data_IF_497308640420
#
_entry.id   IF_497308640420
#
_cell.length_a   1.000
_cell.length_b   1.000
_cell.length_c   1.000
_cell.angle_alpha   90.00
_cell.angle_beta   90.00
_cell.angle_gamma   90.00
#
_symmetry.space_group_name_H-M   'P 1'
#
loop_
_entity.id
_entity.type
_entity.pdbx_description
1 polymer ?
#
# COMPACT_ATOMS: atom_id res chain seq x y z
N UNK A 1 -9.25 -30.70 13.06
CA UNK A 1 -10.35 -30.21 12.38
C UNK A 1 -9.36 -29.33 12.28
N UNK A 2 -9.62 -28.91 10.78
CA UNK A 2 -8.73 -27.83 9.70
C UNK A 2 -9.28 -26.32 9.94
N UNK A 3 -8.27 -25.37 10.38
CA UNK A 3 -8.05 -24.13 10.37
C UNK A 3 -9.33 -23.80 9.49
N UNK A 4 -10.30 -23.06 9.96
CA UNK A 4 -11.47 -22.12 9.53
C UNK A 4 -10.67 -21.06 8.78
N UNK A 5 -11.00 -21.01 7.31
CA UNK A 5 -10.61 -20.00 6.27
C UNK A 5 -10.59 -18.73 6.96
N UNK A 6 -9.55 -18.48 7.28
CA UNK A 6 -9.19 -16.52 7.39
C UNK A 6 -10.01 -15.97 6.57
N UNK A 7 -9.99 -16.15 5.13
CA UNK A 7 -10.61 -15.40 3.60
C UNK A 7 -12.28 -15.52 4.25
N UNK A 8 -12.84 -16.78 4.59
CA UNK A 8 -13.96 -16.79 4.80
C UNK A 8 -14.58 -16.07 5.92
N UNK A 9 -13.59 -16.22 6.97
CA UNK A 9 -14.42 -15.27 8.26
C UNK A 9 -14.00 -14.06 7.68
N UNK A 10 -13.38 -13.43 7.40
CA UNK A 10 -13.61 -12.34 6.89
C UNK A 10 -14.65 -11.81 5.68
N UNK A 11 -15.13 -12.58 5.14
CA UNK A 11 -16.38 -12.60 4.07
C UNK A 11 -17.27 -12.54 4.61
N UNK A 12 -17.68 -13.83 5.45
CA UNK A 12 -18.87 -14.24 6.31
C UNK A 12 -18.96 -12.46 7.17
N UNK A 13 -17.76 -11.76 7.57
CA UNK A 13 -17.82 -10.44 8.53
C UNK A 13 -18.64 -9.51 7.06
N UNK A 14 -18.42 -9.54 6.30
CA UNK A 14 -18.71 -8.32 4.67
C UNK A 14 -17.27 -7.46 5.13
N UNK A 15 -16.25 -7.75 5.21
CA UNK A 15 -14.70 -7.39 5.55
C UNK A 15 -13.81 -7.98 3.99
N UNK A 16 -14.46 -8.30 2.84
CA UNK A 16 -14.02 -8.85 1.62
C UNK A 16 -14.77 -8.30 0.80
N UNK A 17 -14.58 -6.60 0.34
CA UNK A 17 -14.86 -6.18 -1.21
C UNK A 17 -14.48 -7.01 -2.35
N UNK A 18 -12.93 -6.86 -2.98
CA UNK A 18 -12.81 -8.10 -3.97
C UNK A 18 -11.11 -8.47 -3.12
N UNK A 19 -10.73 -9.55 -4.12
CA UNK A 19 -9.54 -10.13 -3.78
C UNK A 19 -8.79 -10.94 -4.89
N UNK A 20 -7.67 -10.62 -5.48
CA UNK A 20 -6.97 -11.51 -6.61
C UNK A 20 -6.61 -12.20 -6.62
N UNK A 21 -6.93 -13.59 -6.79
CA UNK A 21 -6.95 -14.88 -6.72
C UNK A 21 -7.30 -15.56 -5.09
N UNK A 22 -7.99 -15.83 -5.23
CA UNK A 22 -8.36 -16.24 -4.02
C UNK A 22 -8.05 -17.55 -3.20
N UNK A 23 -8.15 -18.27 -4.81
CA UNK A 23 -7.56 -19.70 -4.73
C UNK A 23 -6.25 -20.02 -3.90
N UNK A 24 -5.41 -19.50 -4.97
CA UNK A 24 -4.18 -19.27 -4.40
C UNK A 24 -3.65 -18.59 -3.11
N UNK A 25 -4.27 -17.50 -2.66
CA UNK A 25 -4.23 -16.79 -1.34
C UNK A 25 -4.66 -17.73 -0.45
N UNK A 26 -5.42 -18.46 -0.33
CA UNK A 26 -6.39 -19.87 0.81
C UNK A 26 -5.04 -20.17 0.76
N UNK A 27 -4.41 -21.16 -0.56
CA UNK A 27 -3.30 -22.00 -0.07
C UNK A 27 -2.29 -21.46 0.25
N UNK A 28 -1.98 -20.21 -0.01
CA UNK A 28 -0.83 -19.38 0.77
C UNK A 28 -0.72 -19.18 2.00
N UNK A 29 -1.83 -18.66 2.94
CA UNK A 29 -2.44 -18.69 4.24
C UNK A 29 -2.72 -20.18 4.87
N UNK A 30 -2.61 -20.95 3.77
CA UNK A 30 -2.69 -22.66 4.81
C UNK A 30 -1.23 -23.15 4.68
N UNK A 31 0.12 -22.98 3.98
CA UNK A 31 1.04 -23.36 4.17
C UNK A 31 1.62 -22.32 5.31
N UNK A 32 0.98 -21.62 6.01
CA UNK A 32 1.78 -20.89 7.24
C UNK A 32 1.59 -18.90 7.18
N UNK A 33 2.44 -18.64 8.06
CA UNK A 33 2.15 -17.21 8.14
C UNK A 33 3.24 -16.56 6.84
N UNK A 34 2.25 -15.27 6.37
CA UNK A 34 2.58 -14.45 5.68
C UNK A 34 3.17 -12.75 6.28
N UNK A 35 3.80 -12.05 5.70
CA UNK A 35 3.81 -10.47 6.08
C UNK A 35 2.64 -10.53 5.02
N UNK A 36 1.80 -9.19 5.68
CA UNK A 36 1.22 -8.25 4.43
C UNK A 36 1.34 -6.60 4.96
N UNK A 37 0.56 -5.96 4.11
CA UNK A 37 0.41 -4.72 4.50
C UNK A 37 -0.76 -3.79 4.32
N UNK A 38 -1.05 -3.00 4.96
CA UNK A 38 -1.68 -1.50 4.61
C UNK A 38 -1.42 -0.23 4.84
N UNK A 39 -1.40 0.63 3.71
CA UNK A 39 -0.94 2.12 3.59
C UNK A 39 -1.67 3.05 4.63
N UNK A 40 -1.30 4.12 4.92
CA UNK A 40 -2.42 5.15 5.37
C UNK A 40 -1.56 6.73 5.15
N UNK A 41 -1.95 7.13 3.91
CA UNK A 41 -1.95 8.65 3.82
C UNK A 41 -2.03 9.47 5.21
N UNK A 42 -0.93 10.77 5.36
CA UNK A 42 -1.19 11.31 5.81
C UNK A 42 -2.25 12.74 5.38
N UNK A 43 -3.57 12.83 5.10
CA UNK A 43 -4.36 13.99 4.98
C UNK A 43 -4.85 14.93 6.19
N UNK A 44 -4.36 14.39 7.05
CA UNK A 44 -5.03 15.21 8.17
C UNK A 44 -4.01 14.80 9.35
N UNK A 45 -4.26 15.23 10.44
CA UNK A 45 -3.27 15.16 11.83
C UNK A 45 -3.82 13.79 12.49
N UNK A 46 -4.92 12.96 12.16
CA UNK A 46 -5.52 11.76 12.83
C UNK A 46 -6.44 11.12 11.74
N UNK A 47 -6.51 9.95 12.53
CA UNK A 47 -7.05 8.23 11.20
C UNK A 47 -8.42 8.85 11.97
N UNK A 48 -9.33 9.32 10.80
CA UNK A 48 -10.97 8.65 10.83
C UNK A 48 -11.45 7.26 10.90
N UNK A 49 -12.40 7.17 11.05
CA UNK A 49 -13.53 5.73 11.34
C UNK A 49 -13.19 5.02 9.65
N UNK A 50 -12.61 5.76 8.55
CA UNK A 50 -12.83 4.90 7.31
C UNK A 50 -11.74 4.34 7.52
N UNK A 51 -10.43 4.34 8.27
CA UNK A 51 -9.23 3.80 8.13
C UNK A 51 -9.34 2.30 8.96
N UNK A 52 -10.21 2.58 9.74
CA UNK A 52 -10.45 1.53 11.42
C UNK A 52 -10.96 0.23 10.36
N UNK A 53 -11.51 0.32 9.49
CA UNK A 53 -12.02 -1.11 8.73
C UNK A 53 -10.29 -1.85 8.16
N UNK A 54 -9.68 -1.25 8.04
CA UNK A 54 -8.33 -1.82 7.34
C UNK A 54 -7.07 -1.72 8.73
N UNK A 55 -7.55 -1.06 9.85
CA UNK A 55 -6.93 -1.30 10.97
C UNK A 55 -6.98 -2.37 12.07
N UNK A 56 -8.20 -2.46 12.27
CA UNK A 56 -8.86 -3.79 12.97
C UNK A 56 -8.60 -5.09 11.98
N UNK A 57 -8.90 -5.35 10.96
CA UNK A 57 -8.20 -6.76 10.01
C UNK A 57 -6.64 -7.22 10.58
N UNK A 58 -5.88 -6.03 11.04
CA UNK A 58 -4.78 -6.25 11.56
C UNK A 58 -4.81 -6.97 13.48
N UNK A 59 -6.04 -6.65 13.63
CA UNK A 59 -6.20 -7.43 14.90
C UNK A 59 -6.57 -8.50 15.30
N UNK A 60 -7.06 -9.72 14.15
CA UNK A 60 -7.42 -10.75 13.98
C UNK A 60 -5.98 -11.55 13.53
N UNK A 61 -5.01 -11.14 12.57
CA UNK A 61 -4.40 -11.34 11.72
C UNK A 61 -3.17 -11.71 12.85
N UNK A 62 -2.62 -11.40 13.75
CA UNK A 62 -1.60 -11.60 14.76
C UNK A 62 -1.91 -12.98 15.43
N UNK A 63 -3.02 -12.67 15.81
CA UNK A 63 -3.28 -13.78 16.33
C UNK A 63 -3.76 -14.87 15.57
N UNK A 64 -3.54 -15.45 14.45
CA UNK A 64 -4.00 -16.46 13.36
C UNK A 64 -1.71 -16.19 13.05
N UNK A 65 -0.99 -15.64 13.99
CA UNK A 65 0.30 -15.74 13.62
C UNK A 65 0.84 -14.76 12.02
N UNK A 66 0.41 -14.34 11.28
CA UNK A 66 0.69 -12.86 10.41
C UNK A 66 1.36 -12.34 10.75
N UNK A 67 2.16 -11.30 10.11
CA UNK A 67 3.05 -10.71 10.40
C UNK A 67 2.49 -9.14 9.69
N UNK A 68 1.32 -8.02 10.28
CA UNK A 68 1.02 -7.29 9.54
C UNK A 68 2.08 -5.88 9.52
N UNK A 69 1.89 -4.77 8.45
CA UNK A 69 3.02 -3.94 8.05
C UNK A 69 1.68 -2.48 8.38
N UNK A 70 1.95 -1.66 8.98
CA UNK A 70 1.24 -0.15 9.14
C UNK A 70 2.76 0.69 7.93
N UNK A 71 1.63 0.58 6.62
CA UNK A 71 2.57 2.14 6.02
C UNK A 71 2.33 3.18 6.33
N UNK A 72 2.80 4.23 6.83
CA UNK A 72 2.79 5.38 6.68
C UNK A 72 3.22 6.04 5.42
N UNK A 73 2.34 7.09 4.48
CA UNK A 73 2.71 7.42 3.68
C UNK A 73 3.31 8.38 3.53
N UNK A 74 4.48 8.86 3.83
CA UNK A 74 5.17 10.68 3.89
C UNK A 74 5.42 11.04 2.58
N UNK A 75 5.55 10.20 1.90
CA UNK A 75 6.07 10.60 0.21
C UNK A 75 4.63 10.44 -0.89
N UNK A 76 3.96 9.54 -0.23
CA UNK A 76 2.17 9.67 -1.06
C UNK A 76 1.68 10.89 -0.50
N UNK A 77 1.46 11.07 0.68
CA UNK A 77 0.76 12.45 1.26
C UNK A 77 1.55 13.55 0.31
N UNK A 78 2.58 13.92 -0.01
CA UNK A 78 2.96 14.76 -0.67
C UNK A 78 2.27 14.77 -1.72
N UNK A 79 2.26 13.51 -2.64
CA UNK A 79 1.33 13.45 -3.96
C UNK A 79 -0.51 13.73 -3.69
N UNK A 80 -0.62 13.25 -2.89
CA UNK A 80 -2.48 12.86 -3.12
C UNK A 80 -2.50 11.89 -3.72
N UNK A 81 -3.42 10.93 -3.35
CA UNK A 81 -4.35 9.57 -3.76
C UNK A 81 -5.65 10.43 -5.01
N UNK A 82 -5.60 10.29 -5.85
CA UNK A 82 -6.39 10.44 -7.00
C UNK A 82 -8.33 10.02 -6.73
N UNK A 83 -7.90 8.78 -5.99
CA UNK A 83 -8.91 7.35 -6.20
C UNK A 83 -10.18 7.96 -5.66
N UNK A 84 -11.21 7.80 -6.39
CA UNK A 84 -12.88 8.15 -6.20
C UNK A 84 -12.57 9.50 -5.32
N UNK A 85 -11.87 10.53 -6.18
CA UNK A 85 -11.93 11.83 -5.17
C UNK A 85 -12.34 13.12 -6.68
N UNK A 86 -13.40 13.46 -6.12
CA UNK A 86 -14.04 14.44 -7.53
C UNK A 86 -12.95 15.74 -7.64
N UNK A 87 -12.52 16.35 -6.80
CA UNK A 87 -11.37 17.07 -7.09
C UNK A 87 -9.91 16.77 -6.86
N UNK A 88 -9.48 17.75 -7.38
CA UNK A 88 -7.65 17.71 -7.26
C UNK A 88 -7.15 18.16 -6.14
N UNK A 89 -6.48 17.46 -4.57
CA UNK A 89 -5.85 18.05 -3.39
C UNK A 89 -5.46 19.09 -3.65
N UNK A 90 -5.29 20.00 -2.37
CA UNK A 90 -4.26 20.77 -2.06
C UNK A 90 -2.86 19.98 -1.68
N UNK A 91 -1.79 20.10 -2.22
CA UNK A 91 -0.26 19.84 -1.92
C UNK A 91 -0.62 20.69 -0.83
N UNK A 92 0.20 19.47 0.36
CA UNK A 92 0.50 19.92 1.77
C UNK A 92 1.92 20.54 1.42
N UNK A 93 2.70 20.91 3.02
CA UNK A 93 3.96 21.26 2.94
C UNK A 93 4.56 20.21 3.05
N UNK A 94 5.63 20.08 3.00
CA UNK A 94 6.77 18.95 3.76
C UNK A 94 6.60 18.61 5.38
N UNK A 95 7.02 20.30 5.79
CA UNK A 95 6.59 20.32 7.22
C UNK A 95 5.39 19.72 7.99
N UNK A 96 4.32 19.92 7.36
CA UNK A 96 2.91 19.33 7.66
C UNK A 96 2.59 18.13 7.36
N UNK A 97 2.95 17.62 6.14
CA UNK A 97 3.15 16.03 6.26
C UNK A 97 4.08 15.34 7.04
N UNK A 98 5.02 15.69 7.48
CA UNK A 98 5.73 15.25 8.32
C UNK A 98 5.01 14.99 9.67
N UNK A 99 4.71 16.61 10.45
CA UNK A 99 3.75 16.34 11.58
C UNK A 99 3.01 15.84 11.80
N UNK A 100 1.88 15.22 10.30
CA UNK A 100 1.01 14.04 10.23
C UNK A 100 1.36 12.86 10.55
N UNK A 101 2.47 12.67 9.68
CA UNK A 101 2.85 11.55 10.10
C UNK A 101 3.67 11.13 11.25
N UNK A 102 4.16 11.85 12.24
CA UNK A 102 4.36 11.22 13.28
C UNK A 102 3.11 11.33 14.92
N UNK A 103 2.30 12.15 14.03
CA UNK A 103 0.72 12.09 14.63
C UNK A 103 0.13 10.67 14.65
N UNK A 104 0.39 10.51 13.04
CA UNK A 104 -0.72 9.07 13.18
C UNK A 104 0.16 8.10 13.59
N UNK A 105 1.76 8.00 13.24
CA UNK A 105 2.25 7.26 13.41
C UNK A 105 2.15 6.75 15.09
N UNK A 106 2.07 7.46 16.08
CA UNK A 106 1.44 7.58 17.30
C UNK A 106 0.03 7.00 17.24
N UNK A 107 -0.47 6.91 16.93
CA UNK A 107 -1.97 6.62 17.03
C UNK A 107 -2.49 4.89 16.26
N UNK A 108 -1.47 4.36 15.43
CA UNK A 108 -1.61 3.30 14.94
C UNK A 108 -1.22 2.67 16.20
N UNK A 109 -1.95 1.63 16.96
CA UNK A 109 -2.52 0.68 18.37
C UNK A 109 -1.35 -0.39 18.69
N UNK A 110 -0.51 -0.54 19.71
CA UNK A 110 1.07 -0.87 19.74
C UNK A 110 0.41 -2.48 20.11
N UNK A 111 -1.13 -2.63 20.26
CA UNK A 111 -1.60 -3.66 20.34
C UNK A 111 -1.75 -4.75 18.97
N UNK A 112 -1.78 -4.25 18.27
CA UNK A 112 -1.73 -5.09 17.19
C UNK A 112 0.11 -5.58 16.92
N UNK A 113 0.57 -5.63 17.36
CA UNK A 113 2.14 -5.86 17.55
C UNK A 113 2.42 -7.10 19.03
N UNK A 114 2.10 -8.37 17.98
CA UNK A 114 2.33 -9.66 18.95
C UNK A 114 4.13 -9.49 19.38
N UNK A 115 3.76 -10.19 20.84
CA UNK A 115 5.22 -9.98 21.26
C UNK A 115 6.27 -11.20 21.12
N UNK A 116 6.62 -11.27 20.08
CA UNK A 116 7.45 -11.81 19.47
C UNK A 116 8.53 -11.16 18.38
N UNK A 117 9.73 -10.78 18.75
CA UNK A 117 10.39 -9.77 17.52
C UNK A 117 9.74 -8.50 17.56
N UNK A 118 9.79 -7.82 18.85
CA UNK A 118 9.79 -6.36 19.23
C UNK A 118 10.06 -4.74 18.19
N UNK A 119 10.51 -5.55 17.67
CA UNK A 119 11.15 -4.48 16.33
C UNK A 119 11.49 -3.91 14.92
N UNK A 120 10.83 -4.46 14.38
CA UNK A 120 10.81 -4.49 12.67
C UNK A 120 9.93 -3.37 11.34
N UNK A 121 8.31 -3.81 12.34
CA UNK A 121 7.17 -3.51 11.32
C UNK A 121 6.12 -2.52 11.83
N UNK A 122 6.49 -2.07 12.76
CA UNK A 122 5.23 -1.17 13.30
C UNK A 122 5.43 0.10 12.16
N UNK A 123 6.26 1.08 11.59
CA UNK A 123 6.15 2.34 11.30
C UNK A 123 7.02 2.46 9.93
N UNK A 124 6.53 1.38 8.69
CA UNK A 124 7.13 1.44 7.67
C UNK A 124 6.63 2.88 6.99
N UNK A 125 7.79 3.99 6.71
CA UNK A 125 7.55 5.18 5.73
C UNK A 125 8.13 5.21 4.48
N UNK A 126 7.19 5.32 3.26
CA UNK A 126 7.75 5.26 2.27
C UNK A 126 8.69 6.61 1.30
N UNK A 127 8.51 7.01 2.45
CA UNK A 127 9.46 8.71 2.44
C UNK A 127 10.76 8.16 2.53
N UNK A 128 11.22 6.84 3.16
CA UNK A 128 12.78 6.49 3.68
C UNK A 128 13.07 6.22 2.06
N UNK A 129 12.33 5.65 0.83
CA UNK A 129 12.51 4.85 -0.23
C UNK A 129 12.63 6.59 -1.63
N UNK A 130 11.70 7.21 -1.15
CA UNK A 130 11.59 8.14 -2.56
C UNK A 130 12.04 9.41 -2.15
N UNK A 131 12.20 9.94 -0.76
CA UNK A 131 12.75 11.26 -0.30
C UNK A 131 14.03 11.29 -0.66
N UNK A 132 14.62 10.12 -1.00
CA UNK A 132 16.36 10.43 -1.80
C UNK A 132 15.97 9.92 -3.29
N UNK A 133 14.93 9.70 -4.04
CA UNK A 133 15.07 8.82 -5.01
C UNK A 133 14.98 10.23 -6.35
N UNK A 134 16.08 9.85 -6.79
CA UNK A 134 16.20 10.49 -8.18
C UNK A 134 15.04 10.91 -9.05
N UNK A 135 14.66 11.61 -10.39
CA UNK A 135 13.23 11.41 -10.93
C UNK A 135 13.80 10.47 -12.36
N UNK A 136 15.00 10.70 -12.67
CA UNK A 136 15.37 9.61 -13.65
C UNK A 136 15.81 8.00 -13.21
N UNK A 137 15.86 7.86 -12.14
CA UNK A 137 15.49 6.78 -11.54
C UNK A 137 14.32 6.13 -11.48
N UNK A 138 13.35 7.18 -10.47
CA UNK A 138 12.08 6.78 -10.52
C UNK A 138 11.14 6.45 -12.04
N UNK A 139 11.66 7.26 -13.17
CA UNK A 139 10.77 7.32 -14.29
C UNK A 139 11.03 5.80 -14.99
N UNK A 140 13.02 5.39 -15.16
CA UNK A 140 13.52 4.47 -15.73
C UNK A 140 13.20 3.24 -14.93
N UNK A 141 13.16 3.21 -13.73
CA UNK A 141 13.27 1.84 -12.92
C UNK A 141 11.76 1.79 -12.41
N UNK A 142 11.27 2.58 -12.39
CA UNK A 142 9.58 2.18 -12.07
C UNK A 142 8.60 2.30 -13.32
N UNK A 143 8.87 4.07 -14.11
CA UNK A 143 8.00 4.20 -14.69
C UNK A 143 7.81 3.86 -16.13
N UNK A 144 8.98 2.97 -16.61
CA UNK A 144 9.35 1.79 -17.57
C UNK A 144 8.05 0.80 -17.73
N UNK A 145 7.90 0.40 -15.74
CA UNK A 145 6.80 -0.86 -16.31
C UNK A 145 5.31 -0.65 -16.58
N UNK A 146 4.96 0.58 -16.38
CA UNK A 146 3.46 1.28 -16.17
C UNK A 146 3.26 1.46 -17.47
N UNK A 147 2.16 1.38 -18.66
CA UNK A 147 1.31 1.96 -19.81
C UNK A 147 0.56 2.49 -19.14
N UNK A 148 1.01 3.61 -20.21
CA UNK A 148 0.01 4.51 -19.68
C UNK A 148 -1.27 4.50 -20.14
N UNK A 149 -1.50 3.82 -21.32
CA UNK A 149 -2.86 3.11 -21.56
C UNK A 149 -4.02 2.39 -20.87
N UNK A 150 -3.03 1.47 -20.13
CA UNK A 150 -3.71 1.23 -18.93
C UNK A 150 -3.83 1.75 -18.00
N UNK A 151 -3.04 2.46 -17.59
CA UNK A 151 -3.24 3.67 -15.99
C UNK A 151 -4.89 4.84 -16.79
N UNK A 152 -4.41 5.42 -17.21
CA UNK A 152 -6.16 5.92 -17.70
C UNK A 152 -7.51 5.14 -18.09
N UNK A 153 -7.15 4.12 -18.55
CA UNK A 153 -8.40 3.31 -18.14
C UNK A 153 -8.41 2.57 -16.92
N UNK A 154 -8.02 2.75 -15.91
CA UNK A 154 -8.41 2.68 -14.36
C UNK A 154 -9.48 3.69 -14.13
N UNK A 155 -10.36 2.46 -13.30
CA UNK A 155 -11.78 3.51 -12.87
C UNK A 155 -11.00 4.48 -12.25
N UNK A 156 -10.99 4.53 -11.47
CA UNK A 156 -10.18 5.93 -10.63
C UNK A 156 -9.81 7.17 -11.26
N UNK A 157 -9.10 6.52 -12.69
CA UNK A 157 -8.30 7.71 -13.40
C UNK A 157 -9.45 8.71 -14.31
N UNK A 158 -10.15 7.35 -15.01
CA UNK A 158 -11.40 7.29 -16.05
C UNK A 158 -12.58 7.94 -15.60
N UNK A 159 -12.70 8.27 -14.33
CA UNK A 159 -13.86 8.96 -14.14
C UNK A 159 -13.22 11.17 -14.34
N UNK A 160 -11.91 11.22 -13.97
CA UNK A 160 -11.59 12.90 -13.88
C UNK A 160 -11.31 12.49 -15.44
N UNK A 161 -10.78 12.14 -15.48
CA UNK A 161 -9.93 12.24 -17.72
C UNK A 161 -11.61 12.86 -18.10
N UNK A 162 -12.84 11.91 -18.15
CA UNK A 162 -14.04 12.46 -18.97
C UNK A 162 -14.97 13.38 -18.35
N UNK A 163 -14.28 14.07 -17.35
CA UNK A 163 -14.94 15.50 -16.77
C UNK A 163 -14.64 16.26 -17.65
N UNK A 164 -14.92 17.35 -18.04
CA UNK A 164 -14.20 18.74 -19.02
C UNK A 164 -13.90 19.41 -17.95
N UNK A 165 -14.26 19.66 -16.39
CA UNK A 165 -14.35 20.44 -15.48
C UNK A 165 -13.37 20.21 -14.78
N UNK A 166 -13.01 18.92 -14.74
CA UNK A 166 -12.07 18.19 -13.42
C UNK A 166 -11.62 17.68 -14.43
N UNK A 167 -9.77 18.01 -14.61
CA UNK A 167 -9.08 17.12 -14.79
C UNK A 167 -7.98 16.70 -14.17
N UNK A 168 -7.45 15.70 -14.52
CA UNK A 168 -5.87 15.13 -13.12
C UNK A 168 -4.87 15.98 -13.59
N UNK A 169 -4.06 16.23 -12.59
CA UNK A 169 -3.00 16.39 -12.85
C UNK A 169 -1.24 14.99 -13.12
N UNK A 170 -0.42 15.23 -13.43
CA UNK A 170 0.39 14.55 -13.72
C UNK A 170 0.65 14.50 -12.48
N UNK A 171 1.07 15.41 -11.77
CA UNK A 171 1.06 14.69 -9.78
C UNK A 171 0.32 13.56 -9.49
N UNK A 172 -1.33 13.92 -9.39
CA UNK A 172 -2.05 12.88 -9.05
C UNK A 172 -1.90 11.63 -10.07
N UNK A 173 -1.63 12.01 -11.36
CA UNK A 173 -1.54 10.52 -12.43
C UNK A 173 -0.67 9.54 -11.75
N UNK A 174 0.52 10.71 -11.62
CA UNK A 174 2.24 9.60 -10.71
C UNK A 174 1.38 8.52 -9.49
N UNK A 175 0.47 9.11 -8.86
CA UNK A 175 0.14 8.35 -7.30
C UNK A 175 0.44 6.75 -7.74
N UNK A 176 -0.21 6.48 -8.47
CA UNK A 176 -0.08 4.75 -8.64
C UNK A 176 0.87 4.24 -8.95
N UNK A 177 2.00 5.11 -9.25
CA UNK A 177 3.59 4.19 -9.56
C UNK A 177 4.09 4.30 -8.23
N UNK A 178 4.04 4.97 -7.33
CA UNK A 178 4.69 5.71 -6.09
C UNK A 178 3.97 3.95 -5.43
N UNK A 179 2.67 4.05 -5.11
CA UNK A 179 2.00 3.09 -4.28
C UNK A 179 2.25 1.38 -4.71
N UNK A 180 2.51 1.30 -6.13
CA UNK A 180 3.12 0.32 -6.81
C UNK A 180 3.95 0.02 -6.25
N UNK A 181 5.13 0.67 -6.82
CA UNK A 181 6.61 0.47 -5.91
C UNK A 181 6.77 0.46 -4.46
N UNK A 182 5.90 0.72 -3.88
CA UNK A 182 5.45 0.67 -2.16
C UNK A 182 5.52 -1.00 -1.69
N UNK A 183 4.67 -1.48 -2.73
CA UNK A 183 4.47 -3.31 -2.99
C UNK A 183 5.88 -3.80 -2.71
N UNK A 184 6.77 -3.32 -4.09
CA UNK A 184 7.65 -3.93 -4.40
C UNK A 184 8.92 -3.93 -3.30
N UNK A 185 8.88 -2.50 -2.64
CA UNK A 185 9.92 -2.40 -1.69
C UNK A 185 9.91 -3.17 -0.27
N UNK A 186 8.04 -3.82 0.23
CA UNK A 186 7.92 -4.35 1.42
C UNK A 186 7.91 -5.66 1.07
N UNK A 187 7.49 -6.24 -0.44
CA UNK A 187 7.99 -7.69 -0.51
C UNK A 187 9.32 -7.69 -0.31
N UNK A 188 9.94 -7.04 -1.25
CA UNK A 188 11.77 -7.09 -0.69
C UNK A 188 12.33 -6.73 0.36
N UNK A 189 11.86 -6.29 1.31
CA UNK A 189 12.75 -5.74 2.56
C UNK A 189 12.03 -6.86 3.46
N UNK A 190 10.88 -7.07 3.70
CA UNK A 190 9.57 -7.92 4.91
C UNK A 190 8.88 -9.13 4.26
N UNK A 191 9.38 -9.48 2.95
CA UNK A 191 8.16 -10.39 2.39
C UNK A 191 7.13 -9.90 2.45
N UNK A 192 6.50 -9.47 2.34
CA UNK A 192 5.56 -8.99 2.08
C UNK A 192 4.41 -9.64 0.89
N UNK A 193 3.53 -10.24 0.94
CA UNK A 193 3.09 -10.87 -0.07
C UNK A 193 1.23 -10.64 -0.03
N UNK A 194 0.81 -9.70 0.79
CA UNK A 194 -0.61 -9.05 0.96
C UNK A 194 -0.71 -7.93 0.75
N UNK A 195 -1.41 -7.18 -0.03
CA UNK A 195 -2.03 -6.08 0.73
C UNK A 195 -3.31 -5.60 0.56
N UNK A 196 -3.74 -4.95 1.74
CA UNK A 196 -5.19 -4.91 2.03
C UNK A 196 -5.11 -3.37 2.01
N UNK A 197 -6.91 -3.16 1.80
CA UNK A 197 -6.95 -1.81 1.59
C UNK A 197 -8.47 -1.40 1.69
N UNK A 198 -8.89 -0.12 1.42
CA UNK A 198 -10.36 -0.14 1.21
C UNK A 198 -10.74 -0.23 -0.23
N UNK A 199 -12.36 -0.19 -0.66
CA UNK A 199 -12.67 -0.52 -2.12
C UNK A 199 -11.96 0.29 -2.88
N UNK A 200 -11.66 1.77 -3.17
CA UNK A 200 -11.27 2.42 -3.50
C UNK A 200 -9.91 2.55 -4.34
N UNK A 201 -9.25 1.64 -3.13
CA UNK A 201 -7.88 0.93 -3.41
C UNK A 201 -7.61 0.15 -4.37
N UNK A 202 -8.24 -0.43 -4.99
CA UNK A 202 -8.38 -1.93 -5.93
C UNK A 202 -6.99 -1.44 -7.07
N UNK A 203 -7.73 -0.38 -7.36
CA UNK A 203 -6.59 -0.27 -8.89
C UNK A 203 -4.92 0.06 -8.47
N UNK A 204 -4.72 0.60 -7.15
CA UNK A 204 -3.14 1.09 -6.78
C UNK A 204 -2.65 -0.21 -6.41
N UNK A 205 -3.85 -1.61 -6.00
CA UNK A 205 -3.11 -2.41 -5.09
C UNK A 205 -2.55 -3.43 -6.94
N UNK A 206 -3.39 -3.62 -7.27
CA UNK A 206 -3.31 -4.34 -8.74
C UNK A 206 -1.98 -3.60 -9.48
N UNK A 207 -1.94 -2.52 -9.34
CA UNK A 207 -0.79 -1.77 -10.08
C UNK A 207 1.00 -2.31 -9.15
N UNK A 208 0.68 -2.58 -8.13
CA UNK A 208 1.57 -3.32 -7.47
C UNK A 208 2.16 -4.60 -7.27
N UNK A 209 0.86 -5.26 -7.57
CA UNK A 209 0.90 -6.91 -8.58
C UNK A 209 1.77 -6.98 -9.52
N UNK A 210 1.34 -6.15 -10.62
CA UNK A 210 1.53 -5.98 -12.01
C UNK A 210 3.22 -5.52 -11.91
N UNK A 211 3.74 -5.19 -11.37
CA UNK A 211 4.89 -4.55 -10.92
C UNK A 211 5.88 -5.58 -9.97
N UNK A 212 5.58 -6.15 -9.30
CA UNK A 212 5.54 -7.30 -8.80
C UNK A 212 5.27 -8.37 -8.89
N UNK A 213 5.32 -8.88 -10.33
CA UNK A 213 5.07 -10.53 -10.28
C UNK A 213 5.85 -11.76 -9.54
N UNK A 214 5.05 -12.35 -8.71
CA UNK A 214 5.84 -13.35 -8.36
C UNK A 214 6.80 -14.05 -8.89
N UNK A 215 6.94 -14.11 -10.13
CA UNK A 215 8.33 -14.18 -10.76
C UNK A 215 9.69 -13.79 -10.93
N UNK A 216 8.84 -12.57 -10.80
CA UNK A 216 10.18 -11.44 -10.43
C UNK A 216 11.06 -11.59 -9.60
N UNK A 217 10.49 -12.04 -7.89
CA UNK A 217 11.51 -12.01 -7.21
C UNK A 217 12.73 -13.43 -7.53
N UNK A 218 12.60 -14.08 -8.35
CA UNK A 218 13.62 -15.13 -8.84
C UNK A 218 14.95 -14.36 -9.61
N UNK A 219 14.28 -13.16 -10.38
CA UNK A 219 15.23 -12.68 -11.46
C UNK A 219 15.90 -11.28 -11.07
N UNK A 220 16.45 -11.01 -9.87
CA UNK A 220 16.94 -10.31 -9.30
C UNK A 220 17.34 -8.52 -10.15
N UNK A 221 16.12 -8.50 -10.69
CA UNK A 221 15.87 -7.47 -11.72
C UNK A 221 16.11 -6.05 -10.65
N UNK A 222 16.30 -5.93 -9.30
CA UNK A 222 15.94 -4.94 -8.58
C UNK A 222 17.29 -4.90 -7.91
N UNK A 223 18.02 -3.42 -8.71
CA UNK A 223 19.30 -3.01 -7.98
C UNK A 223 19.65 -3.37 -6.24
N UNK A 224 20.50 -3.91 -5.92
CA UNK A 224 20.62 -3.92 -4.47
C UNK A 224 21.66 -2.66 -3.97
N UNK A 225 20.67 -1.91 -3.29
CA UNK A 225 21.49 -0.67 -2.56
C UNK A 225 21.44 -0.52 -1.38
N UNK A 226 20.70 -1.60 -0.85
CA UNK A 226 20.71 -0.94 0.64
C UNK A 226 22.52 -1.56 1.78
N UNK A 227 23.67 -1.56 0.69
CA UNK A 227 24.67 -1.85 1.08
C UNK A 227 25.65 -0.26 1.16
N UNK A 228 25.00 0.24 0.03
CA UNK A 228 25.63 1.57 -0.31
C UNK A 228 25.48 2.81 0.78
N UNK A 229 26.42 2.78 2.29
CA UNK A 229 26.61 3.77 2.70
C UNK A 229 26.66 3.00 3.95
#
# INVERSE_FOLDING_TARGET
MASSNLIKQLQERGLVAQVTNEEALAERLAQGPIALYCGFDPTADSLHLGHLVPLLCPETLPAAGHKPVALVGGANGLIGDPSFKAAERKLNTEETVQEWVDKIRKQVPRSSISTVEKTLLSRANNYDWFGNMNVLTFLRDIGKHFSVNQMINKEAVKQRLNREDQGISFTEFSYNLLQGYDFACLNKQYGVVLQIGGSDQWGNITSGIDLNPSSASESGVWPDRSADH
#
